data_IF_645697930358
#
_entry.id   IF_645697930358
#
_cell.length_a   1.000
_cell.length_b   1.000
_cell.length_c   1.000
_cell.angle_alpha   90.00
_cell.angle_beta   90.00
_cell.angle_gamma   90.00
#
_symmetry.space_group_name_H-M   'P 1'
#
loop_
_entity.id
_entity.type
_entity.pdbx_description
1 polymer ?
#
# COMPACT_ATOMS: atom_id res chain seq x y z
N UNK A 1 -1.32 -19.59 -20.82
CA UNK A 1 -1.20 -19.92 -19.72
C UNK A 1 -1.56 -19.39 -18.39
N UNK A 2 -2.19 -20.12 -17.56
CA UNK A 2 -2.77 -19.39 -16.34
C UNK A 2 -1.44 -19.03 -15.46
N UNK A 3 -1.32 -17.90 -15.00
CA UNK A 3 -0.29 -17.46 -14.39
C UNK A 3 -0.31 -17.64 -13.12
N UNK A 4 0.31 -18.76 -12.82
CA UNK A 4 0.61 -19.39 -10.98
C UNK A 4 1.21 -18.13 -10.62
N UNK A 5 0.61 -17.31 -9.43
CA UNK A 5 1.25 -16.41 -8.66
C UNK A 5 0.93 -16.84 -7.28
N UNK A 6 2.22 -17.13 -6.74
CA UNK A 6 1.86 -17.12 -4.89
C UNK A 6 1.57 -16.29 -3.93
N UNK A 7 0.82 -16.44 -3.62
CA UNK A 7 0.77 -15.13 -2.64
C UNK A 7 1.25 -15.25 -1.21
N UNK A 8 2.73 -15.11 -0.87
CA UNK A 8 2.91 -14.78 0.90
C UNK A 8 3.24 -13.65 0.92
N UNK A 9 3.51 -13.66 2.20
CA UNK A 9 3.80 -12.00 2.45
C UNK A 9 5.22 -11.62 2.68
N UNK A 10 6.09 -12.55 2.25
CA UNK A 10 7.55 -11.92 1.70
C UNK A 10 7.62 -11.45 0.18
N UNK A 11 6.76 -11.57 -0.43
CA UNK A 11 6.31 -10.84 -2.15
C UNK A 11 7.07 -9.46 -2.02
N UNK A 12 8.37 -9.21 -1.56
CA UNK A 12 8.83 -7.63 -1.77
C UNK A 12 9.23 -7.67 -3.53
N UNK A 13 8.78 -5.71 -3.27
CA UNK A 13 9.02 -5.04 -4.24
C UNK A 13 10.76 -5.07 -4.56
N UNK A 14 11.51 -5.37 -3.67
CA UNK A 14 13.26 -5.28 -3.90
C UNK A 14 13.61 -5.50 -5.75
N UNK A 15 12.60 -6.17 -6.06
CA UNK A 15 13.39 -6.61 -7.53
C UNK A 15 12.99 -5.31 -9.03
N UNK A 16 12.36 -4.61 -8.67
CA UNK A 16 11.41 -3.57 -9.84
C UNK A 16 12.56 -3.63 -11.19
N UNK A 17 13.44 -3.47 -10.90
CA UNK A 17 14.35 -3.78 -12.17
C UNK A 17 14.21 -4.82 -13.42
N UNK A 18 13.41 -6.11 -12.84
CA UNK A 18 13.36 -7.28 -13.19
C UNK A 18 12.00 -7.32 -14.03
N UNK A 19 11.11 -6.70 -13.26
CA UNK A 19 9.97 -6.90 -13.40
C UNK A 19 9.50 -5.25 -14.57
N UNK A 20 8.21 -6.10 -15.70
CA UNK A 20 8.10 -5.09 -16.73
C UNK A 20 6.60 -4.25 -16.06
N UNK A 21 6.15 -3.07 -16.83
CA UNK A 21 4.54 -2.92 -16.78
C UNK A 21 3.91 -4.02 -16.95
N UNK A 22 4.24 -4.85 -18.06
CA UNK A 22 2.87 -5.73 -18.75
C UNK A 22 2.79 -7.05 -17.73
N UNK A 23 4.52 -6.92 -16.83
CA UNK A 23 4.06 -8.34 -15.74
C UNK A 23 2.84 -7.74 -14.62
N UNK A 24 2.87 -6.86 -14.40
CA UNK A 24 1.83 -5.91 -13.42
C UNK A 24 0.52 -5.82 -13.86
N UNK A 25 0.61 -5.70 -14.93
CA UNK A 25 -0.84 -5.67 -15.60
C UNK A 25 -1.54 -7.02 -15.88
N UNK A 26 -0.42 -7.87 -16.12
CA UNK A 26 -0.97 -9.46 -16.20
C UNK A 26 -1.34 -9.72 -14.78
N UNK A 27 -0.77 -9.64 -14.23
CA UNK A 27 -0.95 -9.83 -12.37
C UNK A 27 -2.42 -9.41 -11.81
N UNK A 28 -2.39 -7.88 -12.35
CA UNK A 28 -3.64 -7.73 -11.49
C UNK A 28 -4.84 -7.33 -12.98
N UNK A 29 -4.87 -8.55 -13.87
CA UNK A 29 -5.89 -9.27 -14.81
C UNK A 29 -7.17 -9.66 -14.63
N UNK A 30 -8.31 -8.94 -14.69
CA UNK A 30 -9.81 -8.93 -13.98
C UNK A 30 -9.88 -8.64 -12.79
N UNK A 31 -9.03 -7.57 -11.79
CA UNK A 31 -9.27 -7.57 -11.10
C UNK A 31 -9.94 -5.56 -11.82
N UNK A 32 -10.81 -4.85 -11.23
CA UNK A 32 -11.35 -3.75 -11.40
C UNK A 32 -11.25 -2.99 -10.16
N UNK A 33 -10.82 -1.62 -10.71
CA UNK A 33 -10.84 -0.40 -9.73
C UNK A 33 -12.26 0.09 -9.27
N UNK A 34 -12.29 -0.50 -8.26
CA UNK A 34 -14.19 0.04 -7.96
C UNK A 34 -14.53 1.41 -6.67
N UNK A 35 -12.73 2.06 -6.10
CA UNK A 35 -12.51 3.00 -5.54
C UNK A 35 -13.16 3.86 -6.22
N UNK A 36 -13.78 5.25 -5.85
CA UNK A 36 -14.26 6.82 -6.11
C UNK A 36 -13.00 6.75 -7.41
N UNK A 37 -13.66 7.89 -8.06
CA UNK A 37 -12.21 8.11 -8.98
C UNK A 37 -11.66 9.42 -8.35
N UNK A 38 -10.21 9.49 -8.31
CA UNK A 38 -9.56 10.71 -8.03
C UNK A 38 -9.45 11.86 -8.73
N UNK A 39 -9.41 12.99 -7.66
CA UNK A 39 -9.73 14.07 -8.64
C UNK A 39 -8.35 14.78 -9.10
N UNK A 40 -8.54 14.88 -10.52
CA UNK A 40 -7.60 15.19 -11.49
C UNK A 40 -7.60 16.87 -11.99
N UNK A 41 -7.31 17.58 -11.48
CA UNK A 41 -7.03 18.98 -11.32
C UNK A 41 -5.89 18.87 -12.22
N UNK A 42 -6.15 20.40 -13.23
CA UNK A 42 -5.09 21.51 -13.45
C UNK A 42 -4.60 22.74 -13.14
N UNK A 43 -3.28 22.47 -12.00
CA UNK A 43 -3.19 23.82 -11.26
C UNK A 43 -2.28 24.72 -11.95
N UNK A 44 -2.21 25.78 -12.43
CA UNK A 44 -1.15 26.45 -12.32
C UNK A 44 0.34 25.86 -13.51
N UNK A 45 0.01 24.80 -14.37
CA UNK A 45 0.51 24.17 -15.41
C UNK A 45 1.06 22.78 -14.53
N UNK A 46 0.83 22.30 -13.97
CA UNK A 46 0.95 21.03 -13.13
C UNK A 46 -0.33 20.19 -13.09
N UNK A 47 -0.99 18.91 -13.53
CA UNK A 47 -1.54 18.35 -13.29
C UNK A 47 -1.55 17.76 -11.80
N UNK A 48 -2.58 18.16 -10.91
CA UNK A 48 -2.42 17.17 -9.32
C UNK A 48 -3.60 16.09 -9.41
N UNK A 49 -3.03 15.04 -8.90
CA UNK A 49 -3.58 13.40 -8.45
C UNK A 49 -3.64 13.64 -7.08
N UNK A 50 -5.73 13.97 -6.50
CA UNK A 50 -5.69 13.88 -5.55
C UNK A 50 -6.86 12.43 -5.16
N UNK A 51 -6.44 11.85 -4.40
CA UNK A 51 -7.08 10.09 -4.05
C UNK A 51 -7.27 10.80 -2.90
N UNK A 52 -7.54 11.74 -2.12
CA UNK A 52 -8.10 11.98 -1.00
C UNK A 52 -9.59 11.92 -1.00
N UNK A 53 -10.13 11.69 -2.10
CA UNK A 53 -11.59 11.68 -1.98
C UNK A 53 -12.53 10.19 -2.10
N UNK A 54 -11.42 9.31 -1.91
CA UNK A 54 -11.40 8.19 -1.10
C UNK A 54 -12.10 7.75 0.08
N UNK A 55 -11.61 8.67 1.09
CA UNK A 55 -11.18 8.73 2.51
C UNK A 55 -10.57 7.92 2.77
N UNK A 56 -10.18 6.78 1.75
CA UNK A 56 -8.60 5.79 2.27
C UNK A 56 -7.53 6.02 1.35
N UNK A 57 -7.32 6.94 0.92
CA UNK A 57 -6.06 7.05 0.09
C UNK A 57 -5.88 5.38 -1.05
N UNK A 58 -4.53 6.13 -1.61
CA UNK A 58 -3.98 5.17 -2.61
C UNK A 58 -3.95 4.20 -2.05
N UNK A 59 -3.37 3.78 -0.52
CA UNK A 59 -2.97 2.77 0.09
C UNK A 59 -4.45 1.47 0.14
N UNK A 60 -5.91 2.52 0.54
CA UNK A 60 -6.89 2.00 0.61
C UNK A 60 -7.54 1.00 -1.19
N UNK A 61 -7.62 2.05 -2.25
CA UNK A 61 -7.32 1.83 -3.41
C UNK A 61 -6.58 0.74 -3.78
N UNK A 62 -5.38 0.43 -3.88
CA UNK A 62 -4.02 -0.21 -4.70
C UNK A 62 -4.58 -1.53 -3.58
N UNK A 63 -4.61 -1.61 -2.06
CA UNK A 63 -4.39 -2.53 -1.15
C UNK A 63 -5.80 -3.74 -1.14
N UNK A 64 -6.57 -3.11 -2.35
CA UNK A 64 -7.95 -3.55 -2.45
C UNK A 64 -7.94 -5.18 -2.93
N UNK A 65 -6.71 -5.31 -4.20
CA UNK A 65 -6.28 -6.37 -5.00
C UNK A 65 -5.92 -7.41 -4.15
N UNK A 66 -5.00 -7.03 -3.00
CA UNK A 66 -3.74 -7.70 -2.09
C UNK A 66 -5.06 -8.49 -1.15
N UNK A 67 -5.97 -7.41 -0.55
CA UNK A 67 -6.83 -8.58 0.29
C UNK A 67 -8.10 -9.18 -0.30
N UNK A 68 -8.47 -8.86 -1.82
CA UNK A 68 -9.17 -9.44 -2.40
C UNK A 68 -8.61 -11.19 -2.69
N UNK A 69 -7.50 -11.58 -2.89
CA UNK A 69 -6.85 -12.49 -2.74
C UNK A 69 -6.33 -13.41 -1.61
N UNK A 70 -5.95 -12.71 -0.51
CA UNK A 70 -5.92 -13.49 0.76
C UNK A 70 -6.84 -14.73 1.06
N UNK A 71 -5.94 -15.55 1.16
CA UNK A 71 -7.70 -16.82 1.43
C UNK A 71 -7.44 -16.57 3.20
N UNK A 72 -6.60 -16.47 3.73
CA UNK A 72 -6.51 -16.00 5.23
C UNK A 72 -7.91 -15.00 6.13
N UNK A 73 -8.41 -16.07 6.83
CA UNK A 73 -9.73 -15.04 7.29
C UNK A 73 -8.60 -13.89 8.21
N UNK A 74 -7.55 -14.08 8.91
CA UNK A 74 -7.72 -13.08 10.10
C UNK A 74 -5.78 -12.64 9.04
N UNK A 75 -5.97 -11.06 9.03
CA UNK A 75 -5.24 -10.38 8.30
C UNK A 75 -4.30 -9.52 9.44
N UNK A 76 -2.68 -9.66 9.40
CA UNK A 76 -2.14 -9.00 11.02
C UNK A 76 -1.36 -7.91 10.26
N UNK A 77 -1.43 -6.59 10.30
CA UNK A 77 -0.47 -5.89 10.29
C UNK A 77 0.06 -4.83 11.16
N UNK A 78 1.50 -3.83 11.12
CA UNK A 78 2.31 -3.35 12.40
C UNK A 78 1.83 -1.56 11.63
N UNK A 79 0.68 -1.28 12.83
CA UNK A 79 0.40 0.21 13.16
C UNK A 79 1.06 0.69 13.68
N UNK A 80 1.83 1.61 12.54
CA UNK A 80 2.68 3.20 13.49
C UNK A 80 2.05 4.04 13.73
N UNK A 81 2.41 5.02 14.79
CA UNK A 81 1.86 5.87 15.27
C UNK A 81 1.31 7.09 14.55
N UNK A 82 1.73 7.06 13.26
CA UNK A 82 1.40 7.94 12.14
C UNK A 82 1.76 6.88 10.86
N UNK A 83 0.20 7.22 10.13
CA UNK A 83 -0.04 6.31 9.05
C UNK A 83 -1.17 5.58 8.35
N UNK A 84 -1.72 5.84 7.01
CA UNK A 84 -2.83 5.25 6.97
C UNK A 84 -2.81 4.21 6.39
N UNK A 85 -2.29 3.03 6.47
CA UNK A 85 -2.34 1.51 6.33
C UNK A 85 -3.44 0.84 6.60
N UNK A 86 -3.48 0.79 8.26
CA UNK A 86 -3.89 0.38 8.98
C UNK A 86 -5.31 1.18 9.40
N UNK A 87 -6.01 2.21 8.51
CA UNK A 87 -7.12 2.81 8.59
C UNK A 87 -7.43 2.05 7.31
N UNK A 88 -7.04 1.85 5.99
CA UNK A 88 -7.04 1.58 4.76
C UNK A 88 -7.37 0.07 4.93
N UNK A 89 -6.89 -0.58 5.48
CA UNK A 89 -6.78 -2.01 5.48
C UNK A 89 -8.26 -2.57 6.61
N UNK A 90 -8.50 -1.70 7.49
CA UNK A 90 -9.88 -1.75 8.38
C UNK A 90 -10.90 -1.94 7.30
N UNK A 91 -10.82 -0.70 7.52
CA UNK A 91 -12.23 -0.92 5.54
C UNK A 91 -12.07 -1.40 4.40
N UNK A 92 -10.85 -2.32 4.05
CA UNK A 92 -10.91 -2.97 3.19
C UNK A 92 -11.11 -4.82 3.83
N UNK A 93 -10.88 -5.08 4.96
CA UNK A 93 -11.01 -6.56 5.47
C UNK A 93 -12.77 -6.34 5.63
N UNK A 94 -13.52 -5.24 6.09
CA UNK A 94 -14.72 -5.11 6.34
C UNK A 94 -15.56 -5.51 5.17
N UNK A 95 -14.92 -5.05 3.91
CA UNK A 95 -15.53 -5.64 2.59
C UNK A 95 -15.11 -6.88 1.80
N UNK A 96 -14.15 -7.68 2.41
CA UNK A 96 -13.63 -8.92 2.53
C UNK A 96 -14.05 -9.91 3.34
N UNK A 97 -15.09 -9.70 4.21
CA UNK A 97 -15.73 -10.59 5.30
C UNK A 97 -14.23 -10.95 5.91
N UNK A 98 -12.95 -9.76 6.51
CA UNK A 98 -12.38 -10.80 7.51
C UNK A 98 -11.85 -9.43 8.30
N UNK A 99 -10.91 -10.60 8.91
CA UNK A 99 -10.33 -9.99 10.73
C UNK A 99 -9.41 -9.40 10.51
N UNK A 100 -8.78 -8.11 11.12
CA UNK A 100 -7.48 -7.01 11.10
C UNK A 100 -7.14 -7.27 12.44
N UNK A 101 -6.20 -7.67 12.73
CA UNK A 101 -5.02 -7.70 14.05
C UNK A 101 -3.92 -6.58 13.82
N UNK A 102 -4.10 -5.70 14.29
CA UNK A 102 -2.66 -4.53 14.38
C UNK A 102 -2.07 -4.40 15.57
N UNK A 103 -1.19 -4.85 15.72
CA UNK A 103 0.22 -4.67 16.00
C UNK A 103 0.33 -3.03 16.41
N UNK A 104 0.34 -2.31 17.50
CA UNK A 104 0.62 -0.91 17.40
C UNK A 104 1.71 -0.83 18.22
N UNK A 105 2.53 0.51 18.34
CA UNK A 105 3.78 1.00 19.56
C UNK A 105 2.95 1.59 20.94
N UNK A 106 2.90 0.83 21.90
CA UNK A 106 2.38 1.69 23.14
C UNK A 106 3.12 3.17 23.68
N UNK A 107 1.93 3.77 23.85
CA UNK A 107 2.37 5.59 23.97
C UNK A 107 1.22 5.77 25.43
N UNK A 108 1.99 7.08 25.96
CA UNK A 108 0.78 7.31 27.19
C UNK A 108 -0.40 7.98 26.64
N UNK A 109 -0.60 8.12 25.18
CA UNK A 109 -1.77 9.05 24.67
C UNK A 109 -1.67 8.11 22.98
N UNK A 110 -2.21 7.22 22.88
CA UNK A 110 -2.91 6.96 21.37
C UNK A 110 -2.57 8.39 20.57
N UNK A 111 -2.44 7.69 19.23
CA UNK A 111 -2.53 8.73 17.80
C UNK A 111 -3.90 8.43 17.30
N UNK A 112 -4.43 9.45 16.59
CA UNK A 112 -5.58 9.66 16.22
C UNK A 112 -5.62 8.78 14.74
N UNK A 113 -4.55 8.24 14.03
CA UNK A 113 -4.39 7.18 13.12
C UNK A 113 -4.63 5.74 13.55
N UNK A 114 -3.87 5.65 15.18
CA UNK A 114 -4.46 4.57 16.04
C UNK A 114 -5.62 4.46 16.52
N UNK A 115 -6.58 5.43 16.82
CA UNK A 115 -7.61 5.46 17.59
C UNK A 115 -8.66 5.09 16.18
N UNK A 116 -8.72 5.75 15.28
CA UNK A 116 -9.64 5.25 14.02
C UNK A 116 -8.89 3.96 13.48
N UNK A 117 -8.21 3.46 13.81
CA UNK A 117 -8.50 1.80 13.45
C UNK A 117 -8.74 1.30 14.84
N UNK A 118 -8.88 1.36 15.67
CA UNK A 118 -9.58 1.27 17.01
C UNK A 118 -11.33 1.17 16.55
N UNK A 119 -11.48 2.33 16.21
CA UNK A 119 -13.14 2.84 16.06
C UNK A 119 -13.68 1.93 15.26
N UNK A 120 -12.68 1.17 14.34
CA UNK A 120 -13.27 1.00 13.28
C UNK A 120 -13.58 -0.86 13.16
N UNK A 121 -13.18 -1.44 14.32
CA UNK A 121 -12.99 -2.42 15.09
C UNK A 121 -12.10 -3.64 15.07
N UNK A 122 -10.69 -2.83 14.38
CA UNK A 122 -9.20 -3.62 14.34
C UNK A 122 -9.23 -4.25 15.43
N UNK A 123 -8.71 -5.53 16.00
CA UNK A 123 -8.13 -6.28 17.03
C UNK A 123 -6.72 -5.62 17.44
N UNK A 124 -6.67 -4.99 18.60
CA UNK A 124 -5.13 -4.08 18.57
C UNK A 124 -4.55 -4.99 19.70
N UNK A 125 -2.79 -5.11 19.58
CA UNK A 125 -2.06 -5.22 20.30
C UNK A 125 -1.15 -4.34 20.46
N UNK A 126 -1.32 -3.67 21.92
CA UNK A 126 -0.09 -2.48 22.17
C UNK A 126 1.01 -3.42 22.49
N UNK A 127 2.20 -2.79 22.05
CA UNK A 127 3.42 -3.34 22.83
C UNK A 127 4.64 -1.39 23.30
N UNK A 128 5.35 -1.61 24.46
CA UNK A 128 5.98 -1.41 24.46
C UNK A 128 7.09 -0.69 23.99
N UNK A 129 7.09 -1.61 22.66
CA UNK A 129 8.23 -1.78 22.06
C UNK A 129 8.43 -0.51 20.56
N UNK A 130 8.88 0.49 20.39
CA UNK A 130 8.59 1.30 19.55
C UNK A 130 9.28 0.76 18.31
N UNK A 131 10.78 0.16 17.91
CA UNK A 131 11.23 -0.51 17.08
C UNK A 131 10.36 -1.22 16.08
N UNK A 132 10.25 -0.61 14.67
CA UNK A 132 9.37 -1.32 13.89
C UNK A 132 9.57 -2.47 13.71
N UNK A 133 11.27 -3.12 13.27
CA UNK A 133 11.92 -4.42 12.68
C UNK A 133 11.05 -5.38 14.05
N UNK A 134 11.48 -5.09 15.33
CA UNK A 134 10.55 -5.91 16.96
C UNK A 134 8.98 -6.35 16.70
N UNK A 135 8.53 -5.26 16.13
CA UNK A 135 7.08 -5.12 15.64
C UNK A 135 6.34 -5.72 15.14
N UNK A 136 7.42 -5.90 14.09
CA UNK A 136 7.29 -6.76 12.70
C UNK A 136 7.22 -7.95 13.02
N UNK A 137 7.90 -8.65 13.89
CA UNK A 137 8.62 -9.89 14.20
C UNK A 137 7.18 -10.55 15.23
N UNK A 138 6.88 -9.70 16.08
CA UNK A 138 5.50 -9.98 16.86
C UNK A 138 4.50 -10.45 15.96
N UNK A 139 4.15 -9.78 14.93
CA UNK A 139 3.38 -9.54 14.28
C UNK A 139 3.29 -10.61 13.18
N UNK A 140 4.69 -10.88 12.76
CA UNK A 140 4.45 -11.55 11.77
C UNK A 140 4.70 -13.31 12.67
N UNK A 141 5.05 -13.31 14.01
CA UNK A 141 5.02 -14.65 14.71
C UNK A 141 3.44 -14.83 15.24
N UNK A 142 2.86 -13.95 15.26
CA UNK A 142 1.23 -13.93 15.93
C UNK A 142 0.84 -14.38 14.39
N UNK A 143 0.21 -13.76 13.27
CA UNK A 143 -0.05 -14.49 11.88
C UNK A 143 0.19 -15.66 11.63
N UNK A 144 1.76 -16.43 11.69
CA UNK A 144 1.80 -17.99 11.77
C UNK A 144 1.44 -18.10 12.99
N UNK A 145 1.24 -18.26 14.20
CA UNK A 145 0.04 -18.48 15.09
C UNK A 145 -1.06 -18.96 14.89
N UNK A 146 -1.74 -18.01 14.36
CA UNK A 146 -2.90 -18.16 14.15
C UNK A 146 -3.54 -18.43 12.73
N UNK A 147 -2.38 -19.16 11.90
CA UNK A 147 -2.86 -19.18 10.49
C UNK A 147 -3.23 -17.92 9.32
N UNK A 148 -3.09 -16.73 9.86
CA UNK A 148 -3.17 -15.01 9.26
C UNK A 148 -1.97 -14.96 7.99
N UNK A 149 -2.33 -14.23 7.59
CA UNK A 149 -1.84 -13.50 6.65
C UNK A 149 -1.03 -11.97 7.12
N UNK A 150 0.12 -12.00 7.30
CA UNK A 150 0.98 -10.58 8.16
C UNK A 150 1.24 -9.73 6.46
N UNK A 151 0.54 -8.79 6.13
CA UNK A 151 0.85 -7.79 5.29
C UNK A 151 2.27 -6.75 5.57
N UNK A 152 3.03 -6.55 4.56
CA UNK A 152 4.52 -6.09 4.68
C UNK A 152 3.71 -4.59 5.03
N UNK A 153 5.22 -4.09 5.64
CA UNK A 153 4.78 -2.76 5.95
C UNK A 153 4.73 -1.70 5.19
N UNK A 154 4.17 -0.95 4.92
CA UNK A 154 3.56 0.03 3.89
C UNK A 154 3.26 -0.34 2.97
N UNK A 155 2.66 -1.59 2.84
CA UNK A 155 1.64 -2.52 2.04
C UNK A 155 2.83 -2.50 0.46
N UNK A 156 3.98 -3.07 1.14
CA UNK A 156 5.14 -3.35 -0.02
C UNK A 156 5.14 -4.61 -0.52
N UNK A 157 4.29 -4.99 -1.67
CA UNK A 157 3.37 -6.07 -1.82
C UNK A 157 3.66 -6.04 -3.73
N UNK A 158 3.53 -7.26 -4.33
CA UNK A 158 3.49 -6.87 -5.98
C UNK A 158 2.03 -7.23 -6.54
N UNK A 159 1.26 -7.56 -5.84
CA UNK A 159 -0.36 -7.38 -5.85
C UNK A 159 -0.53 -5.77 -5.20
N UNK A 160 -0.33 -5.14 -4.64
CA UNK A 160 -0.39 -3.19 -4.36
C UNK A 160 -0.30 -2.69 -5.88
N UNK A 161 1.36 -3.00 -6.40
CA UNK A 161 2.04 -2.19 -6.87
C UNK A 161 1.26 -2.98 -8.47
N UNK A 162 0.48 -4.17 -8.73
CA UNK A 162 0.14 -4.48 -9.95
C UNK A 162 -1.34 -3.67 -9.94
N UNK A 163 -2.28 -3.60 -8.68
CA UNK A 163 -3.68 -2.77 -8.19
C UNK A 163 -3.24 -1.18 -8.90
N UNK A 164 -1.51 -0.84 -8.41
CA UNK A 164 -1.50 0.52 -8.21
C UNK A 164 -1.06 0.81 -9.95
N UNK A 165 -0.44 0.40 -10.51
CA UNK A 165 -0.19 0.39 -12.17
C UNK A 165 -1.76 0.13 -12.63
N UNK A 166 -1.99 -0.55 -12.83
CA UNK A 166 -3.53 -0.78 -13.74
C UNK A 166 -4.38 0.51 -13.39
N UNK A 167 -4.68 0.53 -11.85
CA UNK A 167 -5.38 2.08 -11.59
C UNK A 167 -4.63 3.17 -12.01
N UNK A 168 -3.88 3.29 -11.79
CA UNK A 168 -2.94 4.38 -12.49
C UNK A 168 -2.79 4.99 -14.05
N UNK A 169 -3.00 3.45 -14.85
CA UNK A 169 -2.87 3.94 -16.16
C UNK A 169 -4.45 4.04 -16.72
N UNK A 170 -5.37 3.20 -15.82
CA UNK A 170 -6.89 3.09 -16.26
C UNK A 170 -7.51 4.83 -15.61
N UNK A 171 -7.22 4.96 -14.86
CA UNK A 171 -7.85 6.69 -14.15
C UNK A 171 -7.00 7.79 -15.27
N UNK A 172 -5.67 7.54 -15.42
CA UNK A 172 -5.12 8.85 -16.37
C UNK A 172 -5.71 8.44 -17.56
N UNK A 173 -6.01 8.06 -17.89
CA UNK A 173 -6.70 7.32 -19.50
C UNK A 173 -5.83 8.26 -20.17
N UNK A 174 -6.76 8.63 -21.60
CA UNK A 174 -6.56 9.17 -22.93
C UNK A 174 -4.93 10.38 -22.69
N UNK A 175 -4.39 10.85 -21.16
CA UNK A 175 -3.66 11.82 -21.28
C UNK A 175 -1.94 11.50 -21.60
N UNK A 176 -1.19 12.10 -22.06
CA UNK A 176 -0.55 12.23 -22.26
C UNK A 176 0.61 11.58 -21.38
N UNK A 177 1.68 11.25 -21.05
CA UNK A 177 2.55 10.24 -20.47
C UNK A 177 3.23 11.28 -19.49
N UNK A 178 2.95 11.81 -18.16
CA UNK A 178 3.62 12.81 -17.50
C UNK A 178 5.24 12.80 -17.67
N UNK A 179 6.00 14.15 -18.25
CA UNK A 179 7.32 14.58 -18.21
C UNK A 179 7.79 14.40 -16.61
N UNK A 180 6.78 14.89 -16.23
CA UNK A 180 7.58 15.12 -14.38
C UNK A 180 6.37 14.34 -13.68
N UNK A 181 7.10 13.71 -12.60
CA UNK A 181 6.14 12.91 -11.72
C UNK A 181 6.84 13.84 -10.14
N UNK A 182 5.91 14.47 -9.36
CA UNK A 182 6.30 14.99 -8.16
C UNK A 182 5.68 14.01 -6.81
N UNK A 183 6.19 13.39 -5.97
CA UNK A 183 5.78 12.49 -4.88
C UNK A 183 6.09 12.49 -3.74
N UNK A 184 5.68 12.68 -2.59
CA UNK A 184 6.36 12.37 -1.27
C UNK A 184 6.61 11.20 -1.06
N UNK A 185 7.65 10.73 -0.63
CA UNK A 185 7.61 9.29 -0.27
C UNK A 185 8.68 8.89 1.40
N UNK A 186 7.75 7.75 1.43
CA UNK A 186 7.80 7.37 2.78
C UNK A 186 8.47 5.49 2.97
N UNK A 187 7.45 5.03 2.52
CA UNK A 187 8.11 3.49 1.75
C UNK A 187 8.62 3.67 0.43
N UNK A 188 8.11 4.33 -0.39
CA UNK A 188 8.65 4.08 -1.87
C UNK A 188 7.92 3.18 -2.66
N UNK A 189 6.56 2.53 -1.74
CA UNK A 189 5.93 2.14 -2.75
C UNK A 189 4.76 2.47 -3.73
N UNK A 190 4.37 3.77 -3.59
CA UNK A 190 3.61 4.93 -4.23
C UNK A 190 4.77 5.19 -5.82
N UNK A 191 5.70 5.83 -5.12
CA UNK A 191 7.05 5.68 -6.12
C UNK A 191 6.96 5.01 -7.16
N UNK A 192 7.80 3.79 -6.98
CA UNK A 192 7.80 2.49 -7.21
C UNK A 192 6.72 2.56 -8.61
N UNK A 193 5.35 2.00 -7.80
CA UNK A 193 4.32 2.24 -9.18
C UNK A 193 4.71 2.92 -9.82
N UNK A 194 4.41 4.11 -9.73
CA UNK A 194 4.12 5.19 -10.76
C UNK A 194 5.37 5.28 -11.45
N UNK A 195 6.82 4.51 -10.99
CA UNK A 195 7.61 4.85 -12.25
C UNK A 195 7.99 3.67 -12.94
N UNK A 196 6.95 2.73 -12.59
CA UNK A 196 6.36 1.35 -13.77
C UNK A 196 5.18 1.84 -14.80
N UNK A 197 4.13 2.78 -14.18
CA UNK A 197 3.05 3.02 -14.69
C UNK A 197 3.69 3.95 -15.91
N UNK A 198 4.70 5.22 -15.65
CA UNK A 198 5.37 5.92 -16.40
C UNK A 198 6.47 5.47 -16.27
N UNK A 199 7.16 5.14 -17.10
CA UNK A 199 8.33 4.77 -17.47
C UNK A 199 9.72 5.88 -17.71
N UNK A 200 8.74 6.77 -18.90
CA UNK A 200 9.59 7.86 -19.47
C UNK A 200 9.37 9.30 -18.12
N UNK A 201 8.92 9.02 -17.39
CA UNK A 201 8.98 9.94 -16.64
C UNK A 201 10.12 10.30 -15.70
N UNK A 202 10.95 11.48 -15.93
CA UNK A 202 11.38 11.85 -14.31
C UNK A 202 11.00 12.07 -13.56
N UNK A 203 10.94 11.47 -12.21
CA UNK A 203 10.69 11.19 -10.52
C UNK A 203 11.55 12.06 -9.61
N UNK A 204 10.62 12.82 -9.26
CA UNK A 204 11.11 13.84 -8.22
C UNK A 204 10.40 13.20 -6.49
N UNK A 205 11.10 12.86 -5.83
CA UNK A 205 10.37 12.25 -4.52
C UNK A 205 10.93 13.00 -3.41
N UNK A 206 9.99 13.59 -2.78
CA UNK A 206 10.12 14.42 -1.58
C UNK A 206 9.53 13.29 -0.19
N UNK A 207 11.06 13.41 0.43
CA UNK A 207 11.31 12.32 1.69
C UNK A 207 10.42 13.06 2.81
N UNK A 208 9.46 12.25 3.51
CA UNK A 208 8.32 13.32 4.49
C UNK A 208 8.69 11.97 5.76
N UNK A 209 9.13 11.30 5.96
CA UNK A 209 9.21 10.33 7.26
C UNK A 209 10.38 10.32 7.48
N UNK A 210 11.30 10.28 6.85
CA UNK A 210 13.17 9.27 7.73
C UNK A 210 14.21 10.19 5.87
N UNK A 211 15.25 9.78 6.29
CA UNK A 211 16.09 10.26 5.19
C UNK A 211 15.92 8.54 4.24
N UNK A 212 15.70 8.99 2.98
CA UNK A 212 15.66 8.02 2.01
C UNK A 212 17.47 7.24 1.47
N UNK A 213 17.56 6.06 1.40
CA UNK A 213 18.65 5.45 0.94
C UNK A 213 18.98 5.35 -0.50
N UNK A 214 19.76 5.74 -1.38
CA UNK A 214 20.22 4.97 -2.55
C UNK A 214 19.29 3.83 -3.10
N UNK A 215 18.11 3.96 -4.22
CA UNK A 215 18.01 2.58 -4.66
C UNK A 215 16.52 2.01 -3.61
N UNK A 216 16.03 2.86 -2.69
CA UNK A 216 15.11 2.85 -2.01
C UNK A 216 13.53 3.35 -2.71
N UNK A 217 13.85 4.28 -3.52
CA UNK A 217 12.41 4.88 -4.51
C UNK A 217 12.47 4.27 -5.43
N UNK A 218 13.44 3.37 -6.09
CA UNK A 218 13.39 2.52 -7.69
C UNK A 218 14.85 3.20 -8.33
N UNK A 219 14.50 3.81 -9.22
CA UNK A 219 15.65 4.44 -10.00
C UNK A 219 15.76 5.39 -9.86
#
# INVERSE_FOLDING_TARGET
MAFEFEITSDTSNKYLKEKTRDYYLELASGWVDTAPKPAIVDLNGATVWDDSVTGLGTKGRWGDLLISKVEQKEVVYVQPRVGWAGMSLSALVDKYDKNLTLFMPASKKISDHQLICVERGAKTKFRRIAAMPVLNKYAKDYADEVGGFFVPFGLDHELVVAAGVASTLQQWGDRPEPKHIVSVVSTGVLCRTLQIAFPNAEFHGVAVARNLKAGEIGR
#
